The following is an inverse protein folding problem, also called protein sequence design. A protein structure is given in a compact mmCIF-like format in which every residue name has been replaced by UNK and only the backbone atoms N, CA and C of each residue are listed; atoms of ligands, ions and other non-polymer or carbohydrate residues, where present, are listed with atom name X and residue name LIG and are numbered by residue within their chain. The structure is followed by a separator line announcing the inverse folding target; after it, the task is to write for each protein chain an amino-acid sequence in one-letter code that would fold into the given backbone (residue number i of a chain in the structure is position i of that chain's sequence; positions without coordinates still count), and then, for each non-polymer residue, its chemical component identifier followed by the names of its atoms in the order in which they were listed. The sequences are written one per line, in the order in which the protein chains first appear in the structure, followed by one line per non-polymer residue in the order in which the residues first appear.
data_IF_980574363141
#
_entry.id   IF_980574363141
#
_cell.length_a   1.000
_cell.length_b   1.000
_cell.length_c   1.000
_cell.angle_alpha   90.00
_cell.angle_beta   90.00
_cell.angle_gamma   90.00
#
_symmetry.space_group_name_H-M   'P 1'
#
loop_
_entity.id
_entity.type
_entity.pdbx_description
1 polymer ?
#
# COMPACT_ATOMS: atom_id res chain seq x y z
N UNK A 1 -36.92 -1.55 33.38
CA UNK A 1 -36.13 -0.72 32.45
C UNK A 1 -35.71 -0.75 31.26
N UNK A 2 -36.26 -1.02 30.24
CA UNK A 2 -35.98 -1.49 29.01
C UNK A 2 -34.68 -0.58 28.46
N UNK A 3 -34.10 -1.04 28.54
CA UNK A 3 -31.84 -1.18 28.18
C UNK A 3 -32.00 -1.37 26.86
N UNK A 4 -32.83 -1.48 25.85
CA UNK A 4 -33.29 -1.71 24.42
C UNK A 4 -32.31 -1.25 23.52
N UNK A 5 -31.14 -1.29 23.33
CA UNK A 5 -29.93 -1.36 22.07
C UNK A 5 -30.31 -1.84 21.23
N UNK A 6 -30.28 -0.89 19.64
CA UNK A 6 -30.60 -2.05 18.86
C UNK A 6 -29.68 -2.54 17.54
N UNK A 7 -29.77 -3.25 17.15
CA UNK A 7 -28.81 -4.05 15.88
C UNK A 7 -29.04 -3.54 14.63
N UNK A 8 -28.18 -2.94 13.84
CA UNK A 8 -28.12 -2.69 12.67
C UNK A 8 -27.25 -3.67 12.00
N UNK A 9 -28.06 -4.10 10.61
CA UNK A 9 -27.41 -5.08 9.45
C UNK A 9 -27.42 -3.93 8.51
N UNK A 10 -25.98 -3.82 8.20
CA UNK A 10 -25.79 -2.59 7.08
C UNK A 10 -25.47 -3.75 5.55
N UNK A 11 -25.19 -2.75 4.46
CA UNK A 11 -24.79 -3.70 3.20
C UNK A 11 -24.45 -1.97 3.04
N UNK A 12 -22.60 -2.16 2.57
CA UNK A 12 -22.52 -1.00 2.43
C UNK A 12 -21.60 -1.43 1.16
N UNK A 13 -21.76 -0.33 0.04
CA UNK A 13 -20.75 -0.82 -1.06
C UNK A 13 -19.33 0.48 -0.94
N UNK A 14 -18.35 -0.08 -0.98
CA UNK A 14 -16.70 0.20 -0.23
C UNK A 14 -16.02 0.42 -1.43
N UNK A 15 -15.11 1.00 -1.28
CA UNK A 15 -13.98 1.29 -2.71
C UNK A 15 -12.53 1.55 -1.83
N UNK A 16 -11.47 0.87 -2.03
CA UNK A 16 -10.20 1.18 -1.73
C UNK A 16 -9.64 2.22 -1.76
N UNK A 17 -8.69 2.55 -0.73
CA UNK A 17 -7.98 4.22 -0.67
C UNK A 17 -6.62 3.98 -1.19
N UNK A 18 -5.98 5.16 -1.03
CA UNK A 18 -4.24 5.24 -1.00
C UNK A 18 -3.74 4.62 0.28
N UNK A 19 -4.53 4.91 1.32
CA UNK A 19 -3.62 4.44 2.98
C UNK A 19 -3.67 2.57 2.84
N UNK A 20 -2.62 2.30 3.51
CA UNK A 20 -2.36 1.44 3.66
C UNK A 20 -3.13 1.10 5.06
N UNK A 21 -3.66 -0.14 5.60
CA UNK A 21 -4.53 -0.58 6.84
C UNK A 21 -3.31 0.26 8.18
N UNK A 22 -2.37 -0.17 7.48
CA UNK A 22 -1.15 0.00 9.21
C UNK A 22 -1.06 1.33 9.42
N UNK A 23 -1.56 2.42 8.31
CA UNK A 23 -1.63 3.53 8.80
C UNK A 23 -2.25 4.18 9.56
N UNK A 24 -3.41 3.32 10.47
CA UNK A 24 -4.58 3.51 11.18
C UNK A 24 -5.39 5.10 11.19
N UNK A 25 -4.95 5.65 9.58
CA UNK A 25 -5.46 6.87 9.06
C UNK A 25 -7.44 6.77 9.28
N UNK A 26 -8.17 7.77 9.62
CA UNK A 26 -9.51 7.80 9.36
C UNK A 26 -9.78 7.78 7.75
N UNK A 27 -10.43 7.09 7.30
CA UNK A 27 -11.21 6.54 6.00
C UNK A 27 -11.66 7.78 5.54
N UNK A 28 -11.45 9.02 6.25
CA UNK A 28 -12.14 10.25 5.54
C UNK A 28 -10.97 10.79 4.99
N UNK A 29 -9.35 10.67 5.72
CA UNK A 29 -8.69 11.33 5.39
C UNK A 29 -7.57 10.77 4.26
N UNK A 30 -8.01 9.47 3.80
CA UNK A 30 -7.53 8.45 3.01
C UNK A 30 -8.35 8.67 1.57
N UNK A 31 -8.04 9.02 0.54
CA UNK A 31 -8.25 9.58 -0.74
C UNK A 31 -8.72 7.92 -1.15
N UNK A 32 -9.78 8.19 -1.70
CA UNK A 32 -10.39 7.06 -3.02
C UNK A 32 -9.49 6.76 -3.85
N UNK A 33 -8.86 5.64 -4.75
CA UNK A 33 -8.27 5.46 -6.13
C UNK A 33 -9.05 5.75 -7.01
N UNK A 34 -8.22 6.28 -8.51
CA UNK A 34 -8.62 6.62 -9.35
C UNK A 34 -9.36 5.44 -10.11
N UNK A 35 -10.56 5.28 -10.57
CA UNK A 35 -11.25 4.49 -11.27
C UNK A 35 -10.37 2.90 -12.10
N UNK A 36 -9.17 3.43 -12.58
CA UNK A 36 -8.92 2.65 -12.81
C UNK A 36 -7.87 1.45 -12.20
N UNK A 37 -7.54 1.92 -11.01
CA UNK A 37 -6.54 1.15 -9.93
C UNK A 37 -7.32 0.71 -8.86
N UNK A 38 -8.83 1.06 -8.69
CA UNK A 38 -9.63 0.82 -7.54
C UNK A 38 -9.52 -0.52 -7.51
N UNK A 39 -9.76 -0.83 -6.44
CA UNK A 39 -10.87 -2.03 -5.83
C UNK A 39 -11.97 -1.75 -5.29
N UNK A 40 -13.28 -2.73 -5.47
CA UNK A 40 -14.43 -1.85 -4.84
C UNK A 40 -15.04 -3.75 -4.62
N UNK A 41 -15.97 -2.99 -3.97
CA UNK A 41 -17.14 -4.17 -3.34
C UNK A 41 -18.20 -3.87 -2.20
N UNK A 42 -18.65 -5.16 -1.72
CA UNK A 42 -20.23 -4.73 -0.86
C UNK A 42 -19.23 -5.66 0.81
N UNK A 43 -19.51 -4.76 1.85
CA UNK A 43 -19.33 -5.23 3.44
C UNK A 43 -20.61 -5.50 3.83
N UNK A 44 -21.17 -6.06 4.48
CA UNK A 44 -21.99 -6.95 5.15
C UNK A 44 -21.40 -6.73 6.96
N UNK A 45 -22.36 -5.66 7.20
CA UNK A 45 -21.99 -5.38 8.59
C UNK A 45 -23.02 -4.98 10.13
N UNK A 46 -22.79 -5.80 11.15
CA UNK A 46 -23.84 -6.01 11.96
C UNK A 46 -23.43 -5.04 13.15
N UNK A 47 -24.00 -4.15 13.39
CA UNK A 47 -23.58 -3.25 14.62
C UNK A 47 -24.90 -3.23 15.65
N UNK A 48 -24.15 -3.26 17.07
CA UNK A 48 -24.86 -2.77 18.24
C UNK A 48 -24.72 -1.51 18.30
N UNK A 49 -25.88 -0.84 18.58
CA UNK A 49 -26.10 0.56 18.95
C UNK A 49 -26.81 0.48 20.54
N UNK A 50 -26.27 1.31 21.48
CA UNK A 50 -27.17 1.66 22.77
C UNK A 50 -26.52 3.23 23.14
N UNK A 51 -27.91 3.74 22.04
CA UNK A 51 -27.52 5.52 22.40
C UNK A 51 -27.26 5.58 24.01
N UNK A 52 -28.24 5.47 24.89
CA UNK A 52 -28.37 5.88 26.15
C UNK A 52 -26.88 5.77 27.04
N UNK A 53 -26.18 4.53 26.51
CA UNK A 53 -25.46 4.29 27.17
C UNK A 53 -24.31 4.52 26.24
N UNK A 54 -24.18 5.62 25.71
CA UNK A 54 -22.94 5.52 24.17
C UNK A 54 -21.78 4.34 24.53
N UNK A 55 -22.43 3.44 23.87
CA UNK A 55 -22.82 1.97 23.27
C UNK A 55 -22.56 1.80 21.63
N UNK A 56 -21.36 1.72 20.75
CA UNK A 56 -21.29 1.20 19.48
C UNK A 56 -20.73 0.06 19.51
N UNK A 57 -20.74 -0.67 18.82
CA UNK A 57 -20.22 -2.22 18.94
C UNK A 57 -20.32 -3.03 17.64
N UNK A 58 -18.90 -3.20 16.70
CA UNK A 58 -19.13 -3.91 15.70
C UNK A 58 -19.00 -5.51 15.50
N UNK A 59 -20.29 -6.38 15.26
CA UNK A 59 -20.70 -7.30 16.19
C UNK A 59 -19.44 -8.50 14.93
N UNK A 60 -20.13 -8.09 13.63
CA UNK A 60 -19.53 -9.09 12.96
C UNK A 60 -19.57 -7.93 11.53
N UNK A 61 -18.36 -8.38 10.70
CA UNK A 61 -18.54 -7.81 9.46
C UNK A 61 -17.63 -8.88 8.39
N UNK A 62 -18.54 -8.86 7.16
CA UNK A 62 -17.82 -9.72 5.85
C UNK A 62 -17.54 -8.41 4.99
N UNK A 63 -16.48 -8.58 4.19
CA UNK A 63 -16.55 -8.01 2.36
C UNK A 63 -15.51 -8.78 1.25
N UNK A 64 -16.48 -8.81 0.56
CA UNK A 64 -16.04 -9.11 -0.85
C UNK A 64 -15.76 -8.40 -1.78
N UNK A 65 -14.63 -8.21 -2.14
CA UNK A 65 -13.78 -7.62 -3.10
C UNK A 65 -13.03 -7.76 -4.34
N UNK A 66 -13.55 -7.01 -5.53
CA UNK A 66 -12.85 -7.15 -6.80
C UNK A 66 -12.27 -6.40 -7.19
N UNK A 67 -11.54 -6.64 -8.02
CA UNK A 67 -11.24 -5.44 -9.30
C UNK A 67 -12.12 -5.23 -10.36
N UNK A 68 -11.90 -3.87 -11.11
CA UNK A 68 -12.09 -3.95 -12.56
C UNK A 68 -11.60 -4.50 -13.32
N UNK A 69 -12.17 -5.12 -13.78
CA UNK A 69 -11.66 -6.31 -14.88
C UNK A 69 -10.97 -5.18 -16.28
N UNK A 70 -9.37 -5.69 -16.53
CA UNK A 70 -8.40 -4.82 -17.31
C UNK A 70 -9.42 -4.26 -18.80
N UNK A 71 -9.81 -5.38 -18.97
CA UNK A 71 -10.61 -5.39 -20.47
C UNK A 71 -11.58 -3.91 -20.48
N UNK A 72 -12.26 -3.33 -19.17
CA UNK A 72 -13.15 -2.50 -19.17
C UNK A 72 -12.48 -1.14 -19.15
N UNK A 73 -11.48 -0.65 -18.46
CA UNK A 73 -10.25 -0.08 -18.26
C UNK A 73 -9.79 0.11 -19.61
N UNK A 74 -9.16 -0.80 -20.23
CA UNK A 74 -8.45 -0.28 -21.62
C UNK A 74 -9.67 0.42 -22.49
N UNK A 75 -10.69 -0.45 -22.28
CA UNK A 75 -11.99 0.59 -23.35
C UNK A 75 -12.41 1.93 -23.32
N UNK A 76 -12.28 2.44 -21.50
CA UNK A 76 -11.99 3.85 -21.35
C UNK A 76 -10.53 4.53 -21.60
N UNK A 77 -9.65 3.90 -20.99
CA UNK A 77 -8.25 4.34 -20.79
C UNK A 77 -7.85 3.69 -21.59
N UNK A 78 -7.34 3.49 -22.76
CA UNK A 78 -6.01 2.58 -23.38
C UNK A 78 -4.93 3.00 -22.86
N UNK A 79 -4.67 4.47 -22.31
CA UNK A 79 -2.88 4.83 -21.83
C UNK A 79 -2.87 4.29 -20.17
N UNK A 80 -4.24 4.19 -19.65
CA UNK A 80 -4.40 4.44 -18.13
C UNK A 80 -3.27 3.19 -17.99
N UNK A 81 -2.60 3.04 -16.60
CA UNK A 81 -1.47 1.87 -15.80
C UNK A 81 -2.96 0.81 -15.87
N UNK A 82 -1.99 -0.65 -15.96
CA UNK A 82 -2.44 -1.89 -15.89
C UNK A 82 -1.98 -2.17 -14.72
N UNK A 83 -2.96 -2.94 -14.02
CA UNK A 83 -2.55 -3.83 -13.05
C UNK A 83 -1.49 -5.09 -13.24
N UNK A 84 -0.48 -5.27 -12.78
CA UNK A 84 -0.09 -6.44 -12.64
C UNK A 84 0.15 -7.29 -11.33
N UNK A 85 0.96 -8.78 -11.53
CA UNK A 85 0.98 -8.82 -10.24
C UNK A 85 2.19 -8.95 -9.39
N UNK A 86 1.96 -8.25 -7.96
CA UNK A 86 3.08 -7.92 -7.34
C UNK A 86 4.14 -8.86 -7.30
N UNK A 87 3.83 -10.33 -7.33
CA UNK A 87 5.06 -11.13 -7.42
C UNK A 87 5.73 -11.17 -8.82
N UNK A 88 5.41 -10.32 -9.47
CA UNK A 88 6.45 -10.52 -10.70
C UNK A 88 7.66 -9.94 -10.51
N UNK A 89 8.98 -10.47 -11.45
CA UNK A 89 10.04 -10.29 -11.32
C UNK A 89 10.41 -8.70 -11.08
N UNK A 90 9.88 -8.57 -12.12
CA UNK A 90 10.20 -6.63 -13.06
C UNK A 90 9.38 -5.79 -12.03
N UNK A 91 8.44 -6.40 -10.55
CA UNK A 91 7.82 -5.17 -9.85
C UNK A 91 8.98 -5.82 -8.82
N UNK A 92 9.25 -6.60 -8.45
CA UNK A 92 10.11 -7.15 -7.26
C UNK A 92 11.73 -6.27 -7.68
N UNK A 93 11.82 -6.36 -8.85
CA UNK A 93 13.06 -5.53 -9.11
C UNK A 93 12.77 -3.48 -9.04
N UNK A 94 11.66 -2.94 -9.39
CA UNK A 94 11.34 -1.80 -9.02
C UNK A 94 11.15 -1.94 -7.71
N UNK A 95 10.78 -2.16 -6.70
CA UNK A 95 10.93 -2.13 -5.50
C UNK A 95 11.94 -2.41 -4.99
N UNK A 96 12.67 -2.74 -5.34
CA UNK A 96 14.07 -2.99 -4.82
C UNK A 96 15.07 -1.76 -5.50
N UNK A 97 14.74 -1.09 -6.49
CA UNK A 97 15.29 0.14 -6.87
C UNK A 97 15.08 0.94 -6.15
N UNK A 98 13.61 1.48 -6.04
CA UNK A 98 12.58 2.37 -5.10
C UNK A 98 13.73 2.33 -3.46
N UNK A 99 13.78 1.43 -2.84
CA UNK A 99 14.52 1.19 -1.96
C UNK A 99 15.54 1.42 -1.86
N UNK A 100 16.67 0.81 -2.79
CA UNK A 100 18.08 1.46 -2.82
C UNK A 100 17.99 3.09 -2.63
N UNK A 101 16.90 3.68 -3.64
CA UNK A 101 17.34 5.02 -3.65
C UNK A 101 16.30 5.81 -2.57
N UNK A 102 15.94 4.93 -1.44
CA UNK A 102 14.98 5.72 -0.21
C UNK A 102 16.34 5.24 0.93
N UNK A 103 16.78 4.33 0.96
CA UNK A 103 17.72 4.07 1.29
C UNK A 103 19.26 5.10 1.74
N UNK A 104 19.68 5.27 0.44
CA UNK A 104 20.63 6.19 0.03
C UNK A 104 20.21 7.54 0.49
N UNK A 105 18.98 8.50 0.19
CA UNK A 105 18.29 9.62 0.25
C UNK A 105 18.00 9.51 1.94
N UNK A 106 17.30 8.93 2.50
CA UNK A 106 16.96 9.05 4.06
C UNK A 106 17.65 9.22 5.07
N UNK A 107 16.90 10.69 5.69
CA UNK A 107 17.35 10.42 7.03
C UNK A 107 17.23 9.09 7.95
N UNK A 108 16.74 8.46 7.61
CA UNK A 108 16.05 7.43 8.64
C UNK A 108 18.05 6.58 9.57
N UNK A 109 17.92 6.12 10.15
CA UNK A 109 19.56 5.58 11.23
C UNK A 109 19.77 4.41 10.34
N UNK A 110 18.90 3.56 10.56
CA UNK A 110 18.97 2.28 10.01
C UNK A 110 18.71 2.06 7.94
N UNK A 111 18.80 1.16 8.01
CA UNK A 111 18.76 0.57 6.71
C UNK A 111 17.89 -0.66 6.67
N UNK A 112 16.82 -0.09 5.41
CA UNK A 112 15.47 -1.15 5.14
C UNK A 112 15.65 -2.74 4.18
N UNK A 113 14.52 -3.21 4.50
CA UNK A 113 14.48 -4.46 3.31
C UNK A 113 13.00 -4.30 2.77
N UNK A 114 12.89 -4.78 2.02
CA UNK A 114 11.53 -5.18 1.12
C UNK A 114 10.55 -6.10 2.04
N UNK A 115 9.71 -6.01 2.44
CA UNK A 115 8.76 -7.20 3.25
C UNK A 115 7.73 -7.82 1.99
N UNK A 116 7.29 -7.11 1.15
CA UNK A 116 6.20 -7.31 0.17
C UNK A 116 5.89 -6.28 -0.40
N UNK A 117 5.73 -6.67 -1.93
CA UNK A 117 5.38 -5.59 -2.79
C UNK A 117 3.49 -5.80 -2.63
N UNK A 118 2.93 -4.98 -2.72
CA UNK A 118 1.42 -5.09 -2.03
C UNK A 118 0.34 -4.86 -3.49
N UNK A 119 1.17 -3.98 -3.99
CA UNK A 119 0.09 -3.38 -5.61
C UNK A 119 1.25 -3.21 -6.21
N UNK A 120 1.26 -3.65 -7.78
CA UNK A 120 2.07 -3.30 -9.28
C UNK A 120 1.18 -3.19 -10.26
N UNK A 121 1.56 -1.92 -10.93
CA UNK A 121 1.05 -1.78 -12.14
C UNK A 121 1.88 -1.01 -13.50
N UNK A 122 1.58 -0.97 -14.88
CA UNK A 122 2.62 -0.89 -15.22
C UNK A 122 1.77 0.13 -16.36
N UNK A 123 2.66 1.17 -17.50
CA UNK A 123 2.27 1.70 -18.37
C UNK A 123 2.87 2.01 -18.67
N UNK A 124 3.16 2.19 -20.56
CA UNK A 124 4.04 2.56 -21.51
C UNK A 124 3.62 3.70 -22.13
N UNK A 125 4.19 4.80 -21.70
CA UNK A 125 3.74 6.20 -22.30
C UNK A 125 5.08 6.74 -23.35
N UNK A 126 5.93 7.36 -22.45
CA UNK A 126 7.19 7.74 -22.85
C UNK A 126 8.14 6.62 -22.97
N UNK A 127 7.82 5.27 -22.43
CA UNK A 127 8.70 4.33 -22.21
C UNK A 127 7.90 3.37 -21.16
N UNK A 128 8.74 2.08 -20.33
CA UNK A 128 7.82 1.25 -19.99
C UNK A 128 7.55 2.38 -18.52
N UNK A 129 6.84 2.32 -17.44
CA UNK A 129 7.17 2.90 -16.65
C UNK A 129 6.40 2.08 -15.34
N UNK A 130 6.83 1.33 -14.50
CA UNK A 130 6.37 0.37 -13.11
C UNK A 130 6.15 1.27 -11.81
N UNK A 131 4.99 1.13 -11.28
CA UNK A 131 4.20 1.61 -10.00
C UNK A 131 4.55 0.61 -9.51
N UNK A 132 5.11 0.78 -8.19
CA UNK A 132 5.09 -0.28 -7.15
C UNK A 132 4.21 0.00 -5.81
N UNK A 133 3.57 -0.08 -4.75
CA UNK A 133 3.58 -0.39 -3.41
C UNK A 133 3.62 -1.24 -2.57
N UNK A 134 4.45 -1.03 -1.62
CA UNK A 134 5.31 -2.37 -0.91
C UNK A 134 5.46 -1.65 0.59
N UNK A 135 5.52 -2.56 1.69
CA UNK A 135 5.81 -2.64 2.63
C UNK A 135 7.37 -2.64 2.98
N UNK A 136 8.19 -1.81 3.88
CA UNK A 136 9.62 -2.59 4.11
C UNK A 136 9.67 -2.36 5.76
N UNK A 137 10.70 -2.70 6.48
CA UNK A 137 10.91 -3.19 7.44
C UNK A 137 12.76 -3.01 7.83
N UNK A 138 13.11 -2.14 9.04
CA UNK A 138 13.81 -2.17 9.46
C UNK A 138 14.79 -3.46 9.40
N UNK A 139 16.21 -3.11 9.19
CA UNK A 139 17.38 -3.96 9.45
C UNK A 139 18.22 -3.85 10.95
N UNK A 140 19.20 -4.83 11.18
CA UNK A 140 19.71 -4.82 12.01
C UNK A 140 20.97 -3.60 11.56
N UNK A 141 21.45 -3.03 10.40
CA UNK A 141 22.12 -2.38 9.67
C UNK A 141 22.03 -0.95 10.26
N UNK A 142 23.34 -0.20 10.55
CA UNK A 142 23.13 1.01 10.88
C UNK A 142 23.73 1.79 9.37
N UNK A 143 23.11 3.39 9.02
CA UNK A 143 23.95 3.80 8.36
C UNK A 143 25.20 4.52 8.06
N UNK A 144 25.24 4.65 9.72
CA UNK A 144 26.70 5.26 10.28
C UNK A 144 28.01 4.02 10.23
N UNK A 145 27.97 2.60 9.90
CA UNK A 145 28.39 1.78 9.53
C UNK A 145 28.63 1.51 8.25
N UNK A 146 30.15 1.66 7.98
CA UNK A 146 29.93 1.25 6.22
C UNK A 146 29.85 -0.17 5.81
N UNK A 147 28.75 -0.30 5.28
CA UNK A 147 28.25 -1.44 4.66
C UNK A 147 28.89 -1.61 3.46
N UNK A 148 29.57 -2.74 3.13
CA UNK A 148 29.73 -2.94 1.50
C UNK A 148 28.90 -3.66 0.76
N UNK A 149 27.66 -4.38 1.53
CA UNK A 149 26.53 -4.88 0.61
C UNK A 149 25.23 -4.86 2.02
N UNK A 150 24.15 -4.09 1.73
CA UNK A 150 23.07 -4.16 2.36
C UNK A 150 22.06 -5.18 2.35
N UNK A 151 22.24 -6.23 1.20
CA UNK A 151 21.52 -7.15 0.86
C UNK A 151 21.94 -8.15 2.22
N UNK A 152 23.16 -7.94 3.26
CA UNK A 152 23.41 -9.09 3.66
C UNK A 152 22.78 -8.53 5.33
N UNK A 153 21.78 -7.33 5.29
CA UNK A 153 21.10 -6.83 6.42
C UNK A 153 20.20 -7.33 6.61
N UNK A 154 19.85 -8.37 7.80
CA UNK A 154 19.21 -9.35 8.38
C UNK A 154 17.43 -8.11 8.72
N UNK A 155 16.54 -8.20 8.24
CA UNK A 155 15.17 -7.93 8.92
C UNK A 155 15.38 -7.75 10.64
N UNK A 156 15.21 -6.83 11.36
CA UNK A 156 14.88 -6.68 12.81
C UNK A 156 13.60 -7.61 13.42
N UNK A 157 13.25 -7.99 14.28
CA UNK A 157 12.14 -8.65 14.69
C UNK A 157 10.79 -7.94 14.18
N UNK A 158 9.73 -8.38 13.95
CA UNK A 158 8.40 -7.27 13.67
C UNK A 158 8.08 -6.85 15.14
N UNK A 159 8.53 -6.93 16.18
CA UNK A 159 7.85 -6.22 17.50
C UNK A 159 9.12 -5.00 18.03
N UNK A 160 10.39 -4.97 16.89
CA UNK A 160 11.45 -4.22 16.89
C UNK A 160 11.13 -3.34 15.98
N UNK A 161 11.19 -3.92 14.75
CA UNK A 161 11.22 -3.00 13.67
C UNK A 161 10.34 -2.19 13.41
N UNK A 162 11.02 -0.86 13.19
CA UNK A 162 9.96 -0.09 12.00
C UNK A 162 9.70 -0.46 10.75
N UNK A 163 8.31 -0.46 10.89
CA UNK A 163 7.78 -0.83 9.41
C UNK A 163 7.17 0.74 8.98
N UNK A 164 7.50 0.29 7.74
CA UNK A 164 6.88 1.65 6.64
C UNK A 164 6.47 1.26 5.35
N UNK A 165 5.81 1.68 4.63
CA UNK A 165 4.77 1.12 3.65
C UNK A 165 4.92 2.87 2.24
N UNK A 166 5.56 1.97 1.32
CA UNK A 166 6.26 3.01 0.05
C UNK A 166 5.68 3.11 -1.15
N UNK A 167 5.28 3.96 -1.63
CA UNK A 167 4.97 4.24 -3.41
C UNK A 167 5.87 4.67 -3.74
N UNK A 168 6.42 4.16 -5.06
CA UNK A 168 7.27 3.95 -6.00
C UNK A 168 7.27 4.22 -7.55
N UNK A 169 8.05 4.67 -8.05
CA UNK A 169 7.98 4.35 -9.80
C UNK A 169 9.46 4.09 -10.08
N UNK A 170 8.93 3.28 -11.32
CA UNK A 170 10.32 3.45 -11.93
C UNK A 170 9.95 3.59 -13.89
N UNK A 171 11.04 4.67 -13.84
CA UNK A 171 10.56 5.00 -15.21
C UNK A 171 11.25 5.14 -16.35
N UNK A 172 11.57 4.26 -17.55
CA UNK A 172 12.59 4.04 -18.62
C UNK A 172 12.29 5.11 -19.51
N UNK A 173 12.77 6.24 -19.38
CA UNK A 173 12.43 7.29 -20.31
C UNK A 173 13.15 7.31 -21.78
N UNK A 174 11.81 6.97 -22.86
CA UNK A 174 12.98 6.87 -24.28
C UNK A 174 12.96 7.69 -25.05
N UNK A 175 12.35 8.96 -24.40
CA UNK A 175 12.80 11.02 -24.61
C UNK A 175 13.82 11.11 -24.15
N UNK A 176 14.17 11.05 -22.91
CA UNK A 176 15.18 11.49 -22.11
C UNK A 176 16.02 10.44 -22.06
N UNK A 177 15.92 9.35 -22.81
CA UNK A 177 16.94 8.18 -22.30
C UNK A 177 17.85 7.77 -21.63
N UNK A 178 17.18 7.88 -20.75
CA UNK A 178 17.16 7.86 -18.92
C UNK A 178 16.22 7.54 -18.26
N UNK A 179 16.74 6.82 -17.26
CA UNK A 179 15.63 6.22 -16.05
C UNK A 179 15.47 7.08 -14.87
N UNK A 180 13.86 6.99 -14.69
CA UNK A 180 13.49 8.39 -13.49
C UNK A 180 13.22 7.29 -11.73
N UNK A 181 13.36 7.34 -10.99
CA UNK A 181 13.00 6.79 -9.56
C UNK A 181 12.86 7.36 -8.82
N UNK A 182 11.37 6.87 -8.75
CA UNK A 182 10.81 8.22 -6.97
C UNK A 182 10.26 7.07 -6.11
N UNK A 183 10.45 7.48 -4.98
CA UNK A 183 9.96 6.90 -3.74
C UNK A 183 9.53 8.06 -2.39
N UNK A 184 8.71 7.40 -1.96
CA UNK A 184 7.52 8.03 -0.91
C UNK A 184 7.53 7.33 -0.11
N UNK A 185 7.95 7.36 1.06
CA UNK A 185 7.34 5.75 2.52
C UNK A 185 7.19 6.86 3.97
N UNK A 186 6.01 6.03 3.83
CA UNK A 186 5.46 6.89 5.08
C UNK A 186 5.64 5.48 6.37
N UNK A 187 6.07 5.55 7.43
CA UNK A 187 6.18 4.97 8.57
C UNK A 187 5.09 4.99 9.49
N UNK A 188 4.77 3.57 10.45
CA UNK A 188 4.10 3.28 11.49
C UNK A 188 4.67 3.06 12.39
N UNK A 189 3.87 3.98 13.66
CA UNK A 189 3.98 3.36 15.08
C UNK A 189 4.72 1.66 15.05
N UNK A 190 5.87 0.70 16.31
CA UNK A 190 5.87 0.07 16.41
C UNK A 190 4.41 -0.59 17.37
N UNK A 191 3.59 -1.49 17.17
CA UNK A 191 2.43 -2.34 17.81
C UNK A 191 3.14 -2.82 19.20
#
# INVERSE_FOLDING_TARGET
QETSGSVYYLILDVVDTECHVLSKKLWKDCKARLPHSTVYGQCKATIYINQPRNIAHLTTYECTLQRVPPRYIWRVCPDCPVDGSPEEPKYLEAAAQCLAKFNQESEQTHYFSVLNVTRASMQWVIGPAYFVEFLIQETSCSKKDTIADISQCEPLSSELAKTGFCKGSVVNSRVEHRQFVTVSCEFYSPQ
#
